data_IF_515004619504
#
_entry.id   IF_515004619504
#
_cell.length_a   1.000
_cell.length_b   1.000
_cell.length_c   1.000
_cell.angle_alpha   90.00
_cell.angle_beta   90.00
_cell.angle_gamma   90.00
#
_symmetry.space_group_name_H-M   'P 1'
#
loop_
_entity.id
_entity.type
_entity.pdbx_description
1 polymer ?
#
# COMPACT_ATOMS: atom_id res chain seq x y z
N UNK A 1 14.53 6.17 -1.01
CA UNK A 1 13.90 6.83 0.32
C UNK A 1 13.79 8.07 0.68
N UNK A 2 13.01 9.05 0.92
CA UNK A 2 13.09 10.17 2.03
C UNK A 2 13.57 9.54 3.88
N UNK A 3 14.82 10.72 4.08
CA UNK A 3 15.45 10.28 5.13
C UNK A 3 14.61 10.41 6.58
N UNK A 4 13.21 11.19 6.26
CA UNK A 4 12.48 11.28 6.97
C UNK A 4 11.49 10.71 7.24
N UNK A 5 11.33 9.24 6.13
CA UNK A 5 10.28 8.67 6.42
C UNK A 5 10.19 8.11 7.97
N UNK A 6 8.75 8.00 7.71
CA UNK A 6 8.11 7.65 9.10
C UNK A 6 7.51 5.57 8.66
N UNK A 7 8.30 5.11 9.41
CA UNK A 7 8.06 3.39 9.31
C UNK A 7 7.34 3.09 10.52
N UNK A 8 6.02 2.91 10.40
CA UNK A 8 4.76 3.09 11.37
C UNK A 8 3.43 2.39 11.16
N UNK A 9 2.70 1.75 11.37
CA UNK A 9 1.70 1.61 10.98
C UNK A 9 0.90 2.40 10.37
N UNK A 10 -0.03 2.31 9.81
CA UNK A 10 -0.71 3.30 9.08
C UNK A 10 -0.57 4.81 8.76
N UNK A 11 0.52 4.75 8.48
CA UNK A 11 1.12 6.28 8.18
C UNK A 11 2.26 5.99 6.95
N UNK A 12 1.56 6.63 5.43
CA UNK A 12 2.70 6.31 4.52
C UNK A 12 4.03 6.80 4.21
N UNK A 13 4.85 5.88 3.93
CA UNK A 13 6.01 5.60 3.73
C UNK A 13 6.27 7.02 2.73
N UNK A 14 7.44 7.65 2.68
CA UNK A 14 8.03 9.11 2.33
C UNK A 14 9.43 8.28 1.50
N UNK A 15 8.69 8.17 0.04
CA UNK A 15 9.61 7.94 -1.45
C UNK A 15 9.30 6.49 -1.85
N UNK A 16 10.10 5.91 -2.97
CA UNK A 16 9.67 5.00 -4.01
C UNK A 16 8.48 4.82 -4.42
N UNK A 17 7.92 3.92 -4.80
CA UNK A 17 6.67 3.34 -5.68
C UNK A 17 5.05 3.89 -4.89
N UNK A 18 4.54 4.55 -3.69
CA UNK A 18 3.54 4.33 -3.36
C UNK A 18 2.50 4.43 -4.29
N UNK A 19 1.49 2.83 -3.56
CA UNK A 19 0.08 2.76 -4.54
C UNK A 19 -0.78 3.12 -3.68
N UNK A 20 -1.38 4.13 -4.63
CA UNK A 20 -2.86 4.98 -4.44
C UNK A 20 -4.10 4.06 -5.11
N UNK A 21 -4.95 3.67 -4.23
CA UNK A 21 -6.07 3.04 -4.85
C UNK A 21 -7.11 2.82 -3.56
N UNK A 22 -8.38 2.79 -4.30
CA UNK A 22 -8.81 3.18 -5.40
C UNK A 22 -8.96 4.53 -5.91
N UNK A 23 -8.72 5.28 -5.15
CA UNK A 23 -8.58 6.42 -5.98
C UNK A 23 -7.16 7.52 -5.67
N UNK A 24 -6.86 8.61 -6.44
CA UNK A 24 -5.68 8.94 -6.27
C UNK A 24 -5.97 10.76 -5.92
N UNK A 25 -5.23 11.68 -5.57
CA UNK A 25 -5.38 12.88 -4.79
C UNK A 25 -6.77 12.72 -3.23
N UNK A 26 -6.81 14.23 -3.59
CA UNK A 26 -8.08 14.40 -2.46
C UNK A 26 -9.69 14.17 -2.79
N UNK A 27 -9.78 13.10 -3.96
CA UNK A 27 -11.32 13.04 -3.86
C UNK A 27 -11.81 12.63 -3.12
N UNK A 28 -11.40 11.70 -2.16
CA UNK A 28 -11.63 11.22 -0.89
C UNK A 28 -11.03 11.14 0.67
N UNK A 29 -11.01 11.02 1.38
CA UNK A 29 -10.41 11.19 2.60
C UNK A 29 -9.77 8.98 3.31
N UNK A 30 -9.53 8.91 3.43
CA UNK A 30 -7.48 9.71 3.35
C UNK A 30 -6.81 10.19 1.55
N UNK A 31 -6.06 11.16 1.97
CA UNK A 31 -5.38 11.36 0.85
C UNK A 31 -5.04 10.50 0.08
N UNK A 32 -4.78 9.63 -1.23
CA UNK A 32 -4.67 9.04 -2.06
C UNK A 32 -4.68 7.49 -1.02
N UNK A 33 -5.70 7.37 -0.56
CA UNK A 33 -6.11 6.13 -0.32
C UNK A 33 -5.89 4.92 0.94
N UNK A 34 -6.10 4.52 1.27
CA UNK A 34 -5.42 3.55 2.16
C UNK A 34 -4.50 1.79 1.93
N UNK A 35 -4.69 1.93 0.70
CA UNK A 35 -3.85 1.03 -0.10
C UNK A 35 -2.37 0.69 0.28
N UNK A 36 -1.73 2.19 0.52
CA UNK A 36 -0.09 2.74 0.96
C UNK A 36 -0.39 2.43 2.23
N UNK A 37 -1.19 2.37 3.23
CA UNK A 37 -1.25 2.37 4.43
C UNK A 37 -1.65 1.28 5.82
N UNK A 38 -1.88 0.25 4.66
CA UNK A 38 -2.24 -1.24 4.96
C UNK A 38 -1.43 -2.22 4.55
N UNK A 39 -0.96 -3.53 5.53
CA UNK A 39 -0.29 -4.29 5.60
C UNK A 39 -0.30 -5.09 4.03
N UNK A 40 0.12 -5.54 3.35
CA UNK A 40 0.59 -6.40 2.19
C UNK A 40 0.91 -7.57 2.36
N UNK A 41 0.28 -8.75 2.09
CA UNK A 41 0.83 -10.12 2.11
C UNK A 41 1.81 -10.86 1.48
N UNK A 42 2.74 -11.25 1.56
CA UNK A 42 3.53 -11.70 0.17
C UNK A 42 3.03 -12.80 0.27
N UNK A 43 2.38 -13.02 -1.38
CA UNK A 43 1.37 -14.57 -1.18
C UNK A 43 2.11 -15.57 -2.25
N UNK A 44 3.08 -14.84 -3.35
CA UNK A 44 3.98 -15.87 -4.23
C UNK A 44 5.33 -14.91 -4.67
N UNK A 45 6.72 -15.99 -4.42
CA UNK A 45 7.30 -15.20 -5.27
C UNK A 45 8.14 -16.81 -5.79
N UNK A 46 8.65 -15.90 -7.02
CA UNK A 46 9.70 -16.50 -7.82
C UNK A 46 11.27 -16.15 -7.83
N UNK A 47 12.18 -17.10 -7.50
CA UNK A 47 13.57 -16.49 -7.76
C UNK A 47 14.12 -17.24 -9.03
N UNK A 48 14.25 -16.10 -10.40
CA UNK A 48 15.12 -16.33 -11.32
C UNK A 48 16.74 -16.25 -11.39
N UNK A 49 17.25 -16.36 -12.65
CA UNK A 49 18.76 -16.67 -12.31
C UNK A 49 19.55 -15.06 -12.27
N UNK A 50 18.54 -14.24 -12.95
CA UNK A 50 18.88 -13.08 -12.39
C UNK A 50 17.66 -12.26 -12.60
N UNK A 51 16.69 -12.28 -11.68
CA UNK A 51 15.38 -11.86 -11.50
C UNK A 51 14.83 -12.05 -10.15
N UNK A 52 14.02 -11.18 -9.29
CA UNK A 52 13.11 -12.09 -8.31
C UNK A 52 11.65 -11.56 -8.99
N UNK A 53 10.81 -12.14 -8.74
CA UNK A 53 9.47 -11.92 -9.24
C UNK A 53 8.70 -11.97 -7.56
N UNK A 54 7.91 -10.93 -6.96
CA UNK A 54 6.97 -11.07 -5.35
C UNK A 54 5.87 -10.77 -5.98
N UNK A 55 4.76 -11.42 -5.74
CA UNK A 55 3.34 -11.09 -6.09
C UNK A 55 2.61 -10.76 -4.11
N UNK A 56 2.76 -9.32 -3.87
CA UNK A 56 2.01 -8.89 -2.98
C UNK A 56 0.82 -8.80 -3.19
N UNK A 57 -0.48 -9.35 -2.24
CA UNK A 57 -2.06 -9.13 -2.19
C UNK A 57 -2.39 -8.52 -1.06
N UNK A 58 -3.29 -6.93 -1.15
CA UNK A 58 -4.34 -6.86 -0.38
C UNK A 58 -5.16 -6.93 -0.30
N UNK A 59 -6.18 -7.70 0.29
CA UNK A 59 -7.61 -8.41 1.01
C UNK A 59 -8.24 -7.27 1.50
N UNK A 60 -9.85 -7.34 1.31
CA UNK A 60 -10.72 -6.57 1.90
C UNK A 60 -10.72 -7.07 3.42
N UNK A 61 -11.04 -6.13 4.44
CA UNK A 61 -11.23 -6.73 5.68
C UNK A 61 -11.63 -5.28 6.30
N UNK A 62 -12.05 -5.21 7.13
CA UNK A 62 -13.07 -4.18 8.20
C UNK A 62 -13.04 -2.91 7.80
N UNK A 63 -11.28 -2.42 8.14
CA UNK A 63 -10.89 -1.32 7.76
C UNK A 63 -11.03 -0.73 6.06
N UNK A 64 -10.52 -1.35 5.31
CA UNK A 64 -10.82 -0.93 3.79
C UNK A 64 -12.06 -0.74 3.42
N UNK A 65 -12.74 -1.99 4.13
CA UNK A 65 -14.43 -1.58 4.03
C UNK A 65 -15.04 -0.19 4.26
N UNK A 66 -14.41 0.33 5.62
CA UNK A 66 -15.19 0.89 6.01
C UNK A 66 -15.04 2.38 5.47
N UNK A 67 -13.41 2.18 4.68
CA UNK A 67 -12.66 3.49 3.92
C UNK A 67 -13.40 3.38 2.16
N UNK A 68 -13.94 2.17 1.84
CA UNK A 68 -14.68 1.97 0.39
C UNK A 68 -16.34 2.91 0.48
N UNK A 69 -16.58 3.16 2.11
CA UNK A 69 -17.92 3.68 1.99
C UNK A 69 -17.74 4.87 2.28
N UNK A 70 -17.20 5.61 2.11
CA UNK A 70 -17.15 7.04 2.81
C UNK A 70 -16.55 7.91 1.28
#
# INVERSE_FOLDING_TARGET
MSENSLFRKNTAIRGGIPICWPWFGLVAQPSHCFARLEEWQLTAHSELRDSVILTLTLSDNEITKKDMAT
#
